data_IF_706261317799
#
_entry.id   IF_706261317799
#
_cell.length_a   1.000
_cell.length_b   1.000
_cell.length_c   1.000
_cell.angle_alpha   90.00
_cell.angle_beta   90.00
_cell.angle_gamma   90.00
#
_symmetry.space_group_name_H-M   'P 1'
#
loop_
_entity.id
_entity.type
_entity.pdbx_description
1 polymer ?
#
# COMPACT_ATOMS: atom_id res chain seq x y z
N UNK A 1 -2.43 -1.00 -7.73
CA UNK A 1 -2.22 -1.42 -6.26
C UNK A 1 -3.47 -0.29 -5.95
N UNK A 2 -4.81 -0.96 -4.81
CA UNK A 2 -5.94 -0.24 -4.42
C UNK A 2 -5.45 0.29 -2.92
N UNK A 3 -5.96 1.61 -2.92
CA UNK A 3 -6.03 2.10 -1.56
C UNK A 3 -7.24 2.36 -0.96
N UNK A 4 -7.70 1.76 0.22
CA UNK A 4 -8.90 2.34 0.57
C UNK A 4 -9.03 3.92 1.70
N UNK A 5 -9.96 3.65 1.29
CA UNK A 5 -10.37 5.42 1.66
C UNK A 5 -10.62 5.19 3.15
N UNK A 6 -10.34 6.08 4.31
CA UNK A 6 -10.69 6.32 5.61
C UNK A 6 -11.65 6.44 6.08
N UNK A 7 -12.56 7.50 5.45
CA UNK A 7 -14.00 8.07 5.65
C UNK A 7 -15.32 7.20 4.96
N UNK A 8 -14.43 5.93 3.80
CA UNK A 8 -15.49 5.03 3.31
C UNK A 8 -15.35 3.88 3.45
N UNK A 9 -14.79 2.71 4.30
CA UNK A 9 -14.01 2.28 4.00
C UNK A 9 -14.09 0.79 3.17
N UNK A 10 -15.34 0.75 2.51
CA UNK A 10 -15.63 0.22 1.14
C UNK A 10 -15.51 0.19 0.30
N UNK A 11 -15.02 1.45 -0.35
CA UNK A 11 -14.37 2.23 -1.26
C UNK A 11 -12.99 1.65 -1.42
N UNK A 12 -12.64 0.95 -2.88
CA UNK A 12 -11.26 1.29 -3.03
C UNK A 12 -11.30 2.17 -4.57
N UNK A 13 -9.89 2.56 -3.83
CA UNK A 13 -9.40 3.71 -5.66
C UNK A 13 -8.36 3.01 -5.77
N UNK A 14 -8.04 3.04 -6.86
CA UNK A 14 -6.83 2.33 -7.79
C UNK A 14 -6.04 3.60 -7.62
N UNK A 15 -4.59 3.76 -7.37
CA UNK A 15 -3.60 5.19 -6.93
C UNK A 15 -2.04 4.63 -8.26
N UNK A 16 -1.93 5.72 -8.78
CA UNK A 16 -0.82 5.01 -9.44
C UNK A 16 0.58 5.33 -8.28
N UNK A 17 1.00 4.10 -7.98
CA UNK A 17 2.33 4.44 -6.74
C UNK A 17 3.74 4.19 -7.31
N UNK A 18 4.23 5.14 -6.26
CA UNK A 18 5.59 5.30 -6.62
C UNK A 18 6.47 5.21 -5.75
N UNK A 19 7.60 3.89 -5.11
CA UNK A 19 8.40 3.67 -4.23
C UNK A 19 9.96 4.67 -4.57
N UNK A 20 10.03 5.15 -4.33
CA UNK A 20 11.88 5.57 -4.22
C UNK A 20 12.52 4.89 -3.39
N UNK A 21 13.70 5.49 -3.84
CA UNK A 21 15.17 4.69 -3.79
C UNK A 21 15.20 4.78 -2.19
N UNK A 22 14.70 5.76 -1.44
CA UNK A 22 14.90 6.13 0.07
C UNK A 22 14.04 5.76 1.09
N UNK A 23 12.90 5.11 0.22
CA UNK A 23 12.03 4.11 1.40
C UNK A 23 10.83 4.87 1.04
N UNK A 24 10.72 5.71 0.39
CA UNK A 24 9.68 6.94 0.34
C UNK A 24 8.61 6.30 -0.83
N UNK A 25 7.06 6.01 -0.33
CA UNK A 25 5.83 5.88 -0.84
C UNK A 25 5.23 6.84 -0.79
N UNK A 26 4.44 6.83 -2.13
CA UNK A 26 4.27 8.44 -2.55
C UNK A 26 2.82 7.44 -3.79
N UNK A 27 1.93 8.34 -3.93
CA UNK A 27 0.84 7.82 -4.49
C UNK A 27 0.28 9.22 -5.70
N UNK A 28 -0.21 8.48 -6.90
CA UNK A 28 -1.17 10.00 -7.94
C UNK A 28 -2.24 9.07 -8.01
N UNK A 29 -3.08 10.32 -8.42
CA UNK A 29 -4.38 9.77 -9.04
C UNK A 29 -3.95 8.81 -10.15
N UNK A 30 -5.10 7.86 -10.47
CA UNK A 30 -4.98 7.00 -11.67
C UNK A 30 -5.02 7.38 -12.83
N UNK A 31 -5.39 8.45 -13.09
CA UNK A 31 -5.60 9.12 -14.42
C UNK A 31 -4.45 10.58 -14.32
N UNK A 32 -3.13 10.18 -13.69
CA UNK A 32 -1.87 10.77 -14.22
C UNK A 32 -1.94 12.50 -13.81
N UNK A 33 -2.85 12.57 -13.07
CA UNK A 33 -2.54 14.04 -12.35
C UNK A 33 -1.34 14.35 -11.84
N UNK A 34 -0.48 15.71 -11.82
CA UNK A 34 0.26 15.69 -11.87
C UNK A 34 1.62 16.02 -10.22
N UNK A 35 0.45 16.49 -9.13
CA UNK A 35 0.46 16.00 -7.96
C UNK A 35 0.16 14.90 -7.53
N UNK A 36 1.85 14.48 -6.15
CA UNK A 36 1.67 13.29 -5.47
C UNK A 36 0.97 13.79 -4.30
N UNK A 37 0.19 12.89 -3.91
CA UNK A 37 -0.58 12.86 -2.52
C UNK A 37 0.47 11.28 -1.88
N UNK A 38 -0.03 11.50 -0.33
CA UNK A 38 0.79 10.97 0.51
C UNK A 38 2.34 11.19 0.33
N UNK A 39 3.01 10.75 1.65
CA UNK A 39 4.09 11.18 1.75
C UNK A 39 4.40 9.76 2.71
N UNK A 40 4.50 8.54 2.25
CA UNK A 40 4.83 7.43 3.67
C UNK A 40 5.62 7.09 3.80
N UNK A 41 6.81 7.29 4.78
CA UNK A 41 8.70 6.94 5.39
C UNK A 41 8.04 5.20 5.47
N UNK A 42 8.56 4.44 4.63
CA UNK A 42 8.53 3.14 5.31
C UNK A 42 9.53 2.73 6.48
N UNK A 43 10.61 3.44 6.38
CA UNK A 43 11.35 3.11 7.57
C UNK A 43 10.51 3.15 8.75
N UNK A 44 9.39 4.01 8.95
CA UNK A 44 8.46 4.71 9.91
C UNK A 44 7.93 2.97 10.60
N UNK A 45 7.25 1.73 9.17
CA UNK A 45 6.70 0.93 9.41
C UNK A 45 7.23 -0.08 10.71
N UNK A 46 6.11 -0.35 11.25
CA UNK A 46 7.10 -1.37 12.24
C UNK A 46 7.01 -2.65 11.83
N UNK A 47 5.58 -3.24 10.91
CA UNK A 47 5.37 -4.79 10.64
C UNK A 47 4.79 -4.39 9.31
N UNK A 48 4.91 -5.35 8.25
CA UNK A 48 4.29 -5.79 7.09
C UNK A 48 3.54 -6.87 7.32
N UNK A 49 2.54 -7.33 7.27
CA UNK A 49 1.60 -8.42 6.78
C UNK A 49 0.74 -8.48 5.06
N UNK A 50 0.90 -9.52 5.07
CA UNK A 50 0.01 -10.24 4.31
C UNK A 50 -1.31 -10.87 4.62
N UNK A 51 -2.25 -10.22 4.18
CA UNK A 51 -3.81 -11.09 4.57
C UNK A 51 -4.56 -11.12 2.91
N UNK A 52 -5.04 -12.22 2.94
CA UNK A 52 -6.24 -12.96 2.50
C UNK A 52 -7.67 -12.90 2.71
N UNK A 53 -8.25 -12.56 1.83
CA UNK A 53 -9.74 -12.16 2.18
C UNK A 53 -10.83 -13.40 1.35
N UNK A 54 -10.04 -14.27 0.38
CA UNK A 54 -11.07 -14.77 -0.18
C UNK A 54 -11.70 -14.31 -1.34
N UNK A 55 -12.96 -14.17 -1.15
CA UNK A 55 -14.28 -13.62 -2.32
C UNK A 55 -14.20 -12.19 -2.11
N UNK A 56 -13.60 -10.99 -0.98
CA UNK A 56 -13.25 -10.28 -1.36
C UNK A 56 -12.99 -8.91 -2.37
N UNK A 57 -13.36 -8.09 -2.48
CA UNK A 57 -12.75 -7.28 -3.43
C UNK A 57 -11.39 -7.09 -3.34
N UNK A 58 -9.86 -7.16 -4.13
CA UNK A 58 -8.83 -6.79 -4.22
C UNK A 58 -8.64 -7.82 -3.01
N UNK A 59 -8.73 -9.17 -2.96
CA UNK A 59 -8.74 -10.20 -2.09
C UNK A 59 -6.92 -10.16 -1.58
N UNK A 60 -6.50 -10.07 -2.27
CA UNK A 60 -4.68 -9.96 -1.80
C UNK A 60 -4.42 -8.90 -0.96
N UNK A 61 -4.05 -8.71 0.30
CA UNK A 61 -3.69 -7.63 0.84
C UNK A 61 -2.38 -7.09 1.57
N UNK A 62 -2.21 -6.03 1.57
CA UNK A 62 -1.08 -5.55 2.39
C UNK A 62 -1.28 -5.07 3.61
N UNK A 63 -0.95 -5.57 4.85
CA UNK A 63 -1.01 -4.49 5.77
C UNK A 63 -0.05 -3.81 6.57
N UNK A 64 0.34 -2.12 6.24
CA UNK A 64 1.51 -1.19 7.15
C UNK A 64 1.56 -1.27 8.52
N UNK A 65 1.80 -1.45 9.25
CA UNK A 65 1.55 -1.24 10.76
C UNK A 65 2.38 -0.08 10.91
N UNK A 66 2.35 1.36 11.46
CA UNK A 66 3.05 2.14 11.59
C UNK A 66 2.44 2.88 12.63
N UNK A 67 3.40 3.58 13.79
CA UNK A 67 2.60 4.32 14.84
C UNK A 67 1.47 5.62 14.74
N UNK A 68 1.70 6.18 13.53
CA UNK A 68 0.61 7.12 13.91
C UNK A 68 -0.23 6.73 13.11
N UNK A 69 0.07 5.62 12.09
CA UNK A 69 -1.25 5.23 11.13
C UNK A 69 -0.91 3.80 10.16
N UNK A 70 -2.18 3.10 10.39
CA UNK A 70 -1.84 2.03 9.84
C UNK A 70 -2.31 2.19 8.15
N UNK A 71 -1.73 1.37 7.70
CA UNK A 71 -1.94 1.67 5.80
C UNK A 71 -2.54 0.46 5.36
N UNK A 72 -3.65 0.10 4.44
CA UNK A 72 -3.87 -1.06 3.43
C UNK A 72 -3.85 -0.71 2.10
N UNK A 73 -3.03 -1.79 1.70
CA UNK A 73 -3.25 -1.78 0.05
C UNK A 73 -4.04 -3.10 -0.31
N UNK A 74 -4.61 -2.91 -1.37
CA UNK A 74 -5.25 -4.24 -1.84
C UNK A 74 -4.41 -4.50 -3.59
N UNK A 75 -4.99 -5.36 -3.67
CA UNK A 75 -4.42 -6.08 -4.64
C UNK A 75 -5.11 -7.31 -5.67
N UNK A 76 -5.39 -7.56 -6.45
CA UNK A 76 -6.41 -8.28 -7.40
C UNK A 76 -6.07 -9.55 -7.91
N UNK A 77 -4.42 -10.13 -7.59
CA UNK A 77 -3.34 -11.00 -7.73
C UNK A 77 -2.44 -11.12 -6.92
N UNK A 78 -2.02 -12.28 -6.51
CA UNK A 78 -0.70 -12.63 -5.25
C UNK A 78 -0.14 -12.04 -5.61
N UNK A 79 0.61 -12.29 -7.36
CA UNK A 79 2.41 -11.99 -7.37
C UNK A 79 2.48 -10.60 -7.76
N UNK A 80 1.40 -9.68 -8.32
CA UNK A 80 1.63 -8.10 -7.23
C UNK A 80 1.78 -8.13 -6.26
N UNK A 81 0.87 -8.63 -5.19
CA UNK A 81 1.17 -8.38 -3.93
C UNK A 81 2.16 -8.53 -3.29
N UNK A 82 2.93 -9.64 -4.02
CA UNK A 82 4.16 -10.38 -3.35
C UNK A 82 5.40 -9.44 -3.93
N UNK A 83 4.95 -8.76 -4.94
CA UNK A 83 6.45 -7.70 -5.74
C UNK A 83 6.16 -7.26 -4.68
N UNK A 84 5.48 -6.17 -4.23
CA UNK A 84 4.74 -4.76 -3.44
C UNK A 84 5.50 -5.46 -2.12
N UNK A 85 5.41 -6.40 -1.64
CA UNK A 85 5.85 -7.06 -0.20
C UNK A 85 7.26 -7.14 -0.25
N UNK A 86 7.84 -7.65 -1.08
CA UNK A 86 9.48 -7.68 -1.04
C UNK A 86 9.94 -6.61 -1.55
N UNK A 87 9.79 -5.44 -2.17
CA UNK A 87 9.99 -4.07 -2.67
C UNK A 87 10.03 -3.50 -0.73
N UNK A 88 8.45 -3.37 -0.55
CA UNK A 88 8.51 -2.45 1.23
C UNK A 88 9.45 -3.51 2.30
N UNK A 89 9.46 -4.62 2.22
CA UNK A 89 10.23 -5.28 3.50
C UNK A 89 11.73 -5.23 2.81
N UNK A 90 12.60 -4.03 2.16
CA UNK A 90 13.78 -3.76 1.74
C UNK A 90 13.88 -2.59 2.72
N UNK A 91 12.79 -2.41 3.02
CA UNK A 91 12.87 -0.99 3.89
C UNK A 91 12.07 -0.65 5.69
N UNK A 92 11.69 -2.13 5.74
CA UNK A 92 11.10 -2.52 7.07
C UNK A 92 12.09 -3.17 7.82
N UNK A 93 13.04 -2.67 9.05
CA UNK A 93 14.02 -3.27 9.23
C UNK A 93 13.09 -3.79 10.86
N UNK A 94 13.32 -5.31 10.80
CA UNK A 94 12.35 -6.27 12.23
C UNK A 94 13.36 -6.66 13.28
#
# INVERSE_FOLDING_TARGET
>A
MWKRRRIFACFWHEKYFVLTKEGILKYHKANGTKYSKGNWDLKKANRIHEVFLGAERHPYRLALVCDEDNLLFGYDDPDTREYWYNQFSKFIDF
#
